data_IF_107538137594
#
_entry.id   IF_107538137594
#
_cell.length_a   1.000
_cell.length_b   1.000
_cell.length_c   1.000
_cell.angle_alpha   90.00
_cell.angle_beta   90.00
_cell.angle_gamma   90.00
#
_symmetry.space_group_name_H-M   'P 1'
#
loop_
_entity.id
_entity.type
_entity.pdbx_description
1 polymer ?
#
# COMPACT_ATOMS: atom_id res chain seq x y z
N UNK A 1 17.69 -3.31 -18.17
CA UNK A 1 18.90 -3.92 -17.41
C UNK A 1 19.43 -2.83 -16.60
N UNK A 2 19.85 -2.51 -15.45
CA UNK A 2 20.51 -2.32 -14.98
C UNK A 2 22.43 -2.31 -14.94
N UNK A 3 23.13 -1.72 -15.52
CA UNK A 3 24.56 -1.82 -15.06
C UNK A 3 25.23 -1.03 -13.91
N UNK A 4 25.55 -1.53 -12.73
CA UNK A 4 25.95 -0.98 -11.74
C UNK A 4 27.16 -1.42 -11.70
N UNK A 5 27.92 -0.77 -10.50
CA UNK A 5 29.39 -0.95 -9.87
C UNK A 5 28.98 -1.91 -9.05
N UNK A 6 29.50 -2.90 -8.68
CA UNK A 6 29.52 -4.02 -7.83
C UNK A 6 30.41 -3.67 -6.61
N UNK A 7 29.53 -3.59 -5.45
CA UNK A 7 30.16 -2.88 -4.12
C UNK A 7 29.82 -4.43 -3.00
N UNK A 8 31.37 -4.23 -2.54
CA UNK A 8 31.46 -5.73 -1.59
C UNK A 8 30.44 -5.04 -0.09
N UNK A 9 30.00 -6.11 0.15
CA UNK A 9 29.27 -5.72 1.59
C UNK A 9 30.13 -6.04 3.24
N UNK A 10 30.92 -5.47 4.14
CA UNK A 10 31.09 -6.00 5.06
C UNK A 10 30.16 -6.32 6.21
N UNK A 11 29.14 -5.55 6.50
CA UNK A 11 28.27 -5.53 6.64
C UNK A 11 26.51 -4.95 6.72
N UNK A 12 25.55 -5.96 7.25
CA UNK A 12 24.39 -5.54 6.62
C UNK A 12 23.34 -5.03 7.69
N UNK A 13 22.64 -4.04 7.25
CA UNK A 13 21.95 -3.87 9.32
C UNK A 13 20.62 -3.17 8.06
N UNK A 14 19.31 -3.24 8.87
CA UNK A 14 18.09 -3.13 8.53
C UNK A 14 17.93 -1.53 8.88
N UNK A 15 17.01 -0.59 8.00
CA UNK A 15 16.74 0.56 8.30
C UNK A 15 15.70 0.98 7.94
N UNK A 16 14.38 1.43 8.23
CA UNK A 16 13.12 2.06 7.75
C UNK A 16 12.67 3.37 8.20
N UNK A 17 12.00 4.53 7.85
CA UNK A 17 11.44 5.43 8.08
C UNK A 17 10.00 5.14 8.00
N UNK A 18 8.92 5.10 8.93
CA UNK A 18 7.17 4.90 8.76
C UNK A 18 7.04 6.41 9.65
N UNK A 19 5.83 6.89 8.92
CA UNK A 19 4.24 7.25 9.75
C UNK A 19 3.69 6.09 10.60
N UNK A 20 4.36 6.41 11.86
CA UNK A 20 3.43 5.51 13.30
C UNK A 20 2.11 5.71 13.31
N UNK A 21 1.29 5.06 13.33
CA UNK A 21 -0.13 5.20 13.66
C UNK A 21 -0.27 5.56 14.96
N UNK A 22 0.53 4.57 16.24
CA UNK A 22 0.47 4.87 17.75
C UNK A 22 0.85 6.27 18.19
N UNK A 23 2.21 6.72 17.49
CA UNK A 23 3.34 7.53 17.78
C UNK A 23 2.75 9.15 16.92
N UNK A 24 1.56 9.11 16.03
CA UNK A 24 0.94 10.04 15.61
C UNK A 24 2.07 10.84 14.51
N UNK A 25 3.31 10.21 14.31
CA UNK A 25 4.18 10.55 13.24
C UNK A 25 5.59 10.12 12.77
N UNK A 26 6.21 10.62 12.75
CA UNK A 26 7.71 9.28 11.60
C UNK A 26 8.25 8.72 12.36
N UNK A 27 8.70 7.36 12.92
CA UNK A 27 9.57 6.60 13.80
C UNK A 27 10.68 6.11 12.46
N UNK A 28 11.65 6.19 13.16
CA UNK A 28 13.05 5.29 12.54
C UNK A 28 12.93 3.92 13.18
N UNK A 29 12.90 2.99 12.34
CA UNK A 29 13.04 1.21 12.90
C UNK A 29 14.78 1.04 12.54
N UNK A 30 14.67 0.57 13.26
CA UNK A 30 16.29 0.14 12.54
C UNK A 30 16.44 -1.57 13.63
N UNK A 31 17.32 -2.11 12.60
CA UNK A 31 18.20 -3.79 13.38
C UNK A 31 19.08 -3.80 12.95
N UNK A 32 20.51 -4.04 13.88
CA UNK A 32 21.80 -4.72 13.40
C UNK A 32 21.55 -5.77 12.54
N UNK A 33 20.31 -6.35 12.85
CA UNK A 33 20.40 -7.59 11.95
C UNK A 33 19.90 -7.66 10.88
N UNK A 34 20.47 -6.96 9.32
CA UNK A 34 19.66 -7.04 7.83
C UNK A 34 20.55 -8.25 7.31
N UNK A 35 19.81 -7.59 6.22
CA UNK A 35 19.85 -8.85 5.08
C UNK A 35 18.51 -9.82 5.12
N UNK A 36 17.77 -9.48 6.26
CA UNK A 36 16.60 -10.59 6.64
C UNK A 36 15.19 -10.07 6.80
N UNK A 37 14.26 -10.66 6.47
CA UNK A 37 12.60 -10.19 6.95
C UNK A 37 12.49 -9.51 8.22
N UNK A 38 11.73 -8.38 8.60
CA UNK A 38 12.21 -7.32 9.63
C UNK A 38 11.07 -8.28 10.58
N UNK A 39 9.87 -8.82 9.73
CA UNK A 39 8.97 -8.66 10.56
C UNK A 39 9.68 -10.57 11.47
N UNK A 40 10.46 -11.15 10.94
CA UNK A 40 10.63 -12.14 11.35
C UNK A 40 11.81 -11.79 12.52
N UNK A 41 12.82 -11.03 12.31
CA UNK A 41 13.24 -10.13 13.58
C UNK A 41 12.59 -9.86 14.81
N UNK A 42 11.22 -9.15 14.16
CA UNK A 42 10.25 -8.82 15.43
C UNK A 42 9.66 -9.92 16.29
N UNK A 43 9.73 -11.27 15.58
CA UNK A 43 8.70 -12.40 16.17
C UNK A 43 10.40 -13.08 17.09
N UNK A 44 11.84 -13.62 16.99
CA UNK A 44 12.56 -14.21 16.88
C UNK A 44 13.29 -13.56 17.91
N UNK A 45 13.64 -11.79 17.80
CA UNK A 45 14.58 -11.36 18.34
C UNK A 45 14.44 -9.75 18.71
N UNK A 46 13.16 -9.55 19.27
CA UNK A 46 12.29 -8.35 19.68
C UNK A 46 13.34 -7.21 19.98
N UNK A 47 13.62 -7.92 20.89
CA UNK A 47 15.20 -6.80 21.32
C UNK A 47 16.35 -6.31 20.45
N UNK A 48 16.73 -6.48 18.92
CA UNK A 48 17.37 -6.05 18.28
C UNK A 48 16.08 -4.98 17.49
N UNK A 49 15.13 -4.77 17.65
CA UNK A 49 14.46 -4.02 16.85
C UNK A 49 14.46 -2.27 17.56
N UNK A 50 15.43 -1.38 17.26
CA UNK A 50 15.17 0.10 17.89
C UNK A 50 14.44 1.04 17.06
N UNK A 51 13.95 1.53 17.77
CA UNK A 51 12.63 2.39 17.30
C UNK A 51 13.12 4.29 18.10
N UNK A 52 13.50 5.13 17.07
CA UNK A 52 13.33 6.40 17.54
C UNK A 52 11.85 7.34 16.66
N UNK A 53 11.46 8.12 17.48
CA UNK A 53 9.85 8.70 17.19
C UNK A 53 10.77 10.30 16.61
N UNK A 54 9.98 11.01 15.81
CA UNK A 54 10.66 12.28 15.77
C UNK A 54 9.36 12.88 15.42
N UNK A 55 9.98 14.23 16.04
CA UNK A 55 8.56 15.54 16.06
C UNK A 55 9.07 15.94 14.53
N UNK A 56 7.31 15.56 14.07
CA UNK A 56 7.30 16.47 12.53
C UNK A 56 7.67 17.98 11.99
N UNK A 57 7.35 18.41 13.01
CA UNK A 57 7.86 20.26 13.12
C UNK A 57 9.13 20.41 13.74
N UNK A 58 9.72 19.34 14.69
CA UNK A 58 11.19 19.85 14.73
C UNK A 58 12.29 19.10 13.80
N UNK A 59 11.63 18.14 13.20
CA UNK A 59 12.53 17.37 12.38
C UNK A 59 13.55 16.46 13.08
N UNK A 60 13.82 15.71 12.30
CA UNK A 60 14.92 14.79 12.99
C UNK A 60 16.23 15.56 13.57
N UNK A 61 17.04 15.26 14.90
CA UNK A 61 17.81 15.85 15.35
C UNK A 61 19.10 14.68 15.13
N UNK A 62 20.57 15.54 15.40
CA UNK A 62 21.81 14.86 15.30
C UNK A 62 22.04 13.72 16.19
N UNK A 63 21.26 13.92 17.48
CA UNK A 63 21.50 13.02 18.68
C UNK A 63 20.31 11.65 18.25
N UNK A 64 19.67 11.48 17.81
CA UNK A 64 18.80 10.50 17.62
C UNK A 64 18.91 9.91 15.93
N UNK A 65 19.68 10.43 14.98
CA UNK A 65 20.77 9.68 14.13
C UNK A 65 21.80 8.91 15.12
N UNK A 66 22.38 9.59 15.60
CA UNK A 66 23.44 9.29 15.68
C UNK A 66 23.20 8.02 16.96
N UNK A 67 22.33 8.22 17.67
CA UNK A 67 21.60 6.44 18.43
C UNK A 67 21.59 5.65 17.70
N UNK A 68 20.19 6.17 16.41
CA UNK A 68 20.06 4.76 15.82
C UNK A 68 21.48 4.19 14.62
N UNK A 69 21.95 5.15 14.57
CA UNK A 69 23.37 4.17 13.72
C UNK A 69 24.05 3.78 15.12
N UNK A 70 24.78 4.50 16.02
CA UNK A 70 25.07 3.26 17.29
C UNK A 70 24.28 2.20 17.77
N UNK A 71 23.21 2.19 17.37
CA UNK A 71 22.18 0.76 17.50
C UNK A 71 22.57 -0.63 16.30
N UNK A 72 22.46 0.20 15.36
CA UNK A 72 22.36 -0.63 14.05
C UNK A 72 23.96 -0.46 14.20
N UNK A 73 24.72 -0.56 14.95
CA UNK A 73 26.77 -1.23 15.55
C UNK A 73 27.71 -0.50 14.39
N UNK A 74 27.12 0.57 13.72
CA UNK A 74 28.40 1.36 13.27
C UNK A 74 29.05 2.35 13.82
N UNK A 75 30.61 1.99 14.03
CA UNK A 75 31.20 2.97 14.57
C UNK A 75 32.40 3.42 14.13
N UNK A 76 32.83 4.23 15.11
CA UNK A 76 33.91 5.14 14.62
C UNK A 76 33.92 6.07 13.42
N UNK A 77 34.35 6.72 12.19
CA UNK A 77 33.79 7.70 11.62
C UNK A 77 32.32 6.86 10.93
N UNK A 78 32.02 5.97 10.72
CA UNK A 78 30.97 4.92 9.88
C UNK A 78 29.94 5.35 10.67
N UNK A 79 30.13 5.83 11.89
CA UNK A 79 28.80 5.93 12.59
C UNK A 79 28.28 7.43 12.21
N UNK A 80 29.17 8.44 12.08
CA UNK A 80 28.68 9.72 11.59
C UNK A 80 28.13 9.75 10.40
N UNK A 81 29.32 8.93 9.42
CA UNK A 81 28.28 8.40 7.91
C UNK A 81 26.86 8.09 8.20
N UNK A 82 26.75 7.20 9.08
CA UNK A 82 25.42 6.76 8.79
C UNK A 82 24.24 7.06 9.16
N UNK A 83 24.91 8.35 10.56
CA UNK A 83 23.98 9.26 11.16
C UNK A 83 23.60 10.45 9.84
N UNK A 84 24.89 10.98 9.35
CA UNK A 84 24.23 11.57 7.86
C UNK A 84 23.56 10.86 6.74
N UNK A 85 23.57 9.69 6.63
CA UNK A 85 22.76 9.12 5.87
C UNK A 85 21.41 9.14 6.51
N UNK A 86 21.13 8.69 7.44
CA UNK A 86 19.80 8.69 7.71
C UNK A 86 19.17 9.87 7.93
N UNK A 87 19.94 11.06 8.14
CA UNK A 87 18.83 12.47 8.04
C UNK A 87 18.40 12.83 6.79
N UNK A 88 19.46 11.96 5.71
CA UNK A 88 19.32 12.51 4.26
C UNK A 88 18.29 11.62 3.66
N UNK A 89 18.08 10.61 4.50
CA UNK A 89 16.47 9.34 4.25
C UNK A 89 15.45 9.96 4.53
N UNK A 90 15.82 10.63 5.98
CA UNK A 90 14.54 11.02 6.32
C UNK A 90 13.62 12.48 5.75
N UNK A 91 14.75 13.55 5.27
CA UNK A 91 14.15 14.21 4.04
C UNK A 91 13.75 13.98 3.47
N UNK A 92 14.15 13.27 2.65
CA UNK A 92 13.70 12.38 1.17
C UNK A 92 12.72 11.79 2.06
N UNK A 93 11.94 10.75 2.53
CA UNK A 93 11.05 10.42 3.21
C UNK A 93 10.06 11.52 2.97
N UNK A 94 10.16 12.91 3.87
CA UNK A 94 9.13 13.74 4.05
C UNK A 94 9.27 14.79 2.62
N UNK A 95 9.98 14.78 1.55
CA UNK A 95 10.17 15.06 0.50
C UNK A 95 9.56 14.59 -0.48
N UNK A 96 9.17 13.10 -0.31
CA UNK A 96 8.55 12.55 -1.85
C UNK A 96 7.29 12.19 -1.32
N UNK A 97 6.70 12.03 -0.25
CA UNK A 97 5.78 11.83 0.74
C UNK A 97 5.45 10.34 0.78
N UNK A 98 6.57 9.59 1.34
CA UNK A 98 6.23 8.80 1.07
C UNK A 98 5.70 8.07 2.55
N UNK A 99 5.25 6.75 2.81
CA UNK A 99 4.57 6.30 3.50
C UNK A 99 5.32 5.45 4.45
N UNK A 100 6.66 4.52 3.66
CA UNK A 100 7.85 4.34 4.43
C UNK A 100 8.91 4.46 2.99
N UNK A 101 9.88 4.24 3.76
CA UNK A 101 11.33 3.88 3.45
C UNK A 101 11.99 3.24 3.86
N UNK A 102 12.19 1.84 3.29
CA UNK A 102 12.89 1.11 3.61
C UNK A 102 14.50 0.34 3.09
N UNK A 103 15.31 0.56 3.82
CA UNK A 103 17.13 0.05 3.13
C UNK A 103 17.45 -1.22 3.53
N UNK A 104 17.16 -1.75 2.81
CA UNK A 104 17.64 -3.24 3.72
C UNK A 104 18.53 -4.10 1.61
N UNK A 105 19.95 -4.16 2.82
CA UNK A 105 20.44 -3.60 3.44
C UNK A 105 21.12 -2.37 3.78
N UNK A 106 20.97 -1.68 4.78
CA UNK A 106 21.40 -0.34 5.10
C UNK A 106 23.01 -0.83 5.43
N UNK A 107 24.03 -0.86 5.09
CA UNK A 107 25.70 -1.14 5.11
C UNK A 107 26.98 -0.83 5.25
N UNK A 108 27.93 -1.02 5.34
CA UNK A 108 28.97 -0.85 5.28
C UNK A 108 30.11 -1.58 4.25
N UNK A 109 30.83 -0.94 3.26
CA UNK A 109 31.89 -1.25 2.49
C UNK A 109 33.12 -1.77 2.77
N UNK A 110 33.93 -2.95 2.71
CA UNK A 110 35.00 -2.69 3.28
C UNK A 110 35.99 -1.72 3.02
N UNK A 111 36.00 -0.57 2.20
CA UNK A 111 36.14 0.51 2.43
C UNK A 111 36.36 1.61 2.72
N UNK A 112 35.36 1.40 3.69
CA UNK A 112 34.83 1.96 5.07
C UNK A 112 33.68 3.21 4.49
N UNK A 113 32.69 2.83 3.64
CA UNK A 113 31.93 3.90 3.01
C UNK A 113 30.38 3.28 3.92
N UNK A 114 29.68 3.75 3.86
CA UNK A 114 28.28 3.74 4.27
C UNK A 114 27.09 3.76 3.30
N UNK A 115 26.69 1.99 2.56
CA UNK A 115 25.69 2.54 1.20
C UNK A 115 24.31 2.33 1.62
N UNK A 116 23.38 2.54 1.58
CA UNK A 116 21.88 1.74 1.00
C UNK A 116 22.38 1.20 -0.30
N UNK A 117 22.32 0.02 -0.11
CA UNK A 117 22.36 -1.02 -1.25
C UNK A 117 21.04 -1.71 -1.67
N UNK A 118 19.65 -1.55 -1.24
CA UNK A 118 18.53 -2.02 -2.17
C UNK A 118 17.60 -1.03 -1.06
N UNK A 119 17.01 -0.58 -1.62
CA UNK A 119 15.62 0.46 -0.94
C UNK A 119 14.21 -0.13 -1.42
N UNK A 120 13.11 -0.44 -0.68
CA UNK A 120 11.74 -0.24 -1.14
C UNK A 120 11.04 1.41 -0.34
N UNK A 121 10.33 2.07 -1.42
CA UNK A 121 9.46 3.00 -1.04
C UNK A 121 8.51 2.90 -1.06
N UNK A 122 7.49 3.12 -0.70
CA UNK A 122 5.88 3.59 -0.89
C UNK A 122 5.45 3.97 -0.35
N UNK A 123 4.47 5.12 -1.74
CA UNK A 123 4.06 6.42 -1.38
C UNK A 123 2.64 6.60 -0.83
N UNK A 124 2.25 8.03 -0.46
CA UNK A 124 0.96 8.12 -0.10
C UNK A 124 0.60 8.57 -1.17
N UNK A 125 -0.54 7.80 -1.76
CA UNK A 125 -1.68 8.25 -2.98
C UNK A 125 -2.38 9.42 -2.87
N UNK A 126 -2.77 9.81 -1.75
CA UNK A 126 -3.23 10.98 -1.56
C UNK A 126 -2.30 12.57 -2.12
N UNK A 127 -1.01 12.23 -1.99
CA UNK A 127 0.03 13.08 -2.18
C UNK A 127 0.36 13.40 -4.16
N UNK A 128 -0.20 12.51 -4.90
CA UNK A 128 0.06 12.40 -5.94
C UNK A 128 -0.49 13.57 -7.10
N UNK A 129 -1.74 14.54 -6.26
CA UNK A 129 -1.59 16.15 -6.51
C UNK A 129 -0.51 16.77 -6.82
N UNK A 130 0.22 16.32 -5.76
CA UNK A 130 1.74 17.18 -5.88
C UNK A 130 3.15 16.44 -5.71
N UNK A 131 2.98 15.00 -6.37
CA UNK A 131 3.92 14.10 -6.21
C UNK A 131 4.23 13.72 -8.09
N UNK A 132 3.60 14.60 -8.86
CA UNK A 132 3.00 14.29 -10.40
C UNK A 132 4.40 13.58 -10.86
N UNK A 133 5.52 13.48 -10.92
CA UNK A 133 6.62 13.01 -11.56
C UNK A 133 6.81 11.89 -11.43
N UNK A 134 7.22 11.86 -9.55
CA UNK A 134 6.90 10.07 -9.22
C UNK A 134 5.81 9.33 -9.53
N UNK A 135 4.74 9.89 -9.89
CA UNK A 135 3.69 8.78 -9.65
C UNK A 135 3.65 9.10 -11.75
N UNK A 136 4.49 9.50 -12.21
CA UNK A 136 4.61 9.60 -13.64
C UNK A 136 5.72 8.26 -14.15
N UNK A 137 6.72 8.01 -13.16
CA UNK A 137 7.04 6.91 -13.36
C UNK A 137 6.37 5.19 -12.75
N UNK A 138 5.44 5.54 -12.27
CA UNK A 138 4.61 4.64 -11.98
C UNK A 138 4.00 3.61 -13.43
N UNK A 139 5.27 2.31 -12.98
CA UNK A 139 5.14 1.19 -13.87
C UNK A 139 3.95 -0.52 -13.66
N UNK A 140 2.81 -0.13 -14.47
CA UNK A 140 1.65 -0.81 -14.20
C UNK A 140 1.55 -1.92 -15.37
N UNK A 141 2.86 -2.02 -15.59
CA UNK A 141 2.75 -3.70 -16.72
C UNK A 141 2.88 -4.93 -15.98
N UNK A 142 3.20 -4.85 -14.63
CA UNK A 142 3.13 -6.19 -14.08
C UNK A 142 2.00 -6.02 -12.96
N UNK A 143 1.15 -4.72 -12.57
CA UNK A 143 -0.20 -5.07 -12.02
C UNK A 143 -1.07 -5.69 -12.42
N UNK A 144 -2.35 -6.41 -11.65
CA UNK A 144 -3.36 -7.66 -12.44
C UNK A 144 -4.17 -6.50 -13.55
N UNK A 145 -4.29 -6.89 -14.83
CA UNK A 145 -5.07 -5.91 -15.96
C UNK A 145 -6.14 -5.42 -15.24
N UNK A 146 -6.85 -5.99 -14.14
CA UNK A 146 -8.61 -5.26 -14.27
C UNK A 146 -8.27 -4.08 -12.59
N UNK A 147 -7.28 -4.22 -12.04
CA UNK A 147 -6.14 -3.40 -11.35
C UNK A 147 -6.24 -1.91 -12.01
N UNK A 148 -5.47 -2.04 -13.18
CA UNK A 148 -5.14 -0.96 -13.72
C UNK A 148 -6.32 -0.34 -14.42
N UNK A 149 -7.60 -1.09 -15.14
CA UNK A 149 -8.52 -0.77 -15.66
C UNK A 149 -9.64 0.01 -13.99
N UNK A 150 -9.76 -0.96 -13.14
CA UNK A 150 -10.23 -0.03 -12.67
C UNK A 150 -9.63 1.67 -11.85
N UNK A 151 -8.67 1.55 -11.71
CA UNK A 151 -8.14 2.75 -11.17
C UNK A 151 -8.31 4.13 -12.23
N UNK A 152 -8.44 3.69 -13.38
CA UNK A 152 -9.01 4.61 -14.96
C UNK A 152 -10.40 5.41 -14.57
N UNK A 153 -11.40 4.55 -13.35
CA UNK A 153 -12.33 5.22 -13.19
C UNK A 153 -12.75 5.75 -11.67
N UNK A 154 -11.54 5.74 -11.34
CA UNK A 154 -11.23 5.90 -9.58
C UNK A 154 -12.22 4.98 -8.72
N UNK A 155 -11.96 4.12 -8.89
CA UNK A 155 -13.02 2.22 -8.76
C UNK A 155 -11.50 1.56 -7.92
N UNK A 156 -11.94 1.55 -6.51
CA UNK A 156 -10.31 0.81 -5.62
C UNK A 156 -11.25 -0.58 -5.86
N UNK A 157 -9.94 -1.24 -6.94
CA UNK A 157 -10.62 -2.68 -7.05
C UNK A 157 -9.12 -3.32 -6.44
N UNK A 158 -9.35 -4.76 -5.89
CA UNK A 158 -8.61 -5.56 -5.32
C UNK A 158 -8.83 -7.65 -5.64
N UNK A 159 -8.29 -7.91 -6.44
CA UNK A 159 -8.26 -9.18 -6.57
C UNK A 159 -8.22 -9.97 -5.38
N UNK A 160 -9.47 -11.23 -5.36
CA UNK A 160 -9.05 -12.08 -4.68
C UNK A 160 -9.38 -13.16 -5.16
N UNK A 161 -8.69 -14.74 -4.46
CA UNK A 161 -9.38 -16.24 -4.93
C UNK A 161 -10.31 -16.76 -4.41
N UNK A 162 -11.97 -15.94 -5.22
CA UNK A 162 -13.05 -16.61 -4.72
C UNK A 162 -14.25 -16.42 -6.27
N UNK A 163 -15.02 -16.61 -6.15
CA UNK A 163 -16.35 -17.00 -7.21
C UNK A 163 -17.16 -15.91 -7.30
N UNK A 164 -17.00 -15.47 -5.88
CA UNK A 164 -18.48 -14.19 -5.94
C UNK A 164 -17.65 -13.24 -5.86
N UNK A 165 -18.02 -12.51 -6.93
CA UNK A 165 -18.35 -11.01 -7.24
C UNK A 165 -18.62 -10.09 -6.23
N UNK A 166 -18.36 -9.09 -5.67
CA UNK A 166 -19.30 -8.17 -4.91
C UNK A 166 -18.69 -6.80 -5.36
N UNK A 167 -19.18 -5.65 -4.94
CA UNK A 167 -19.17 -4.19 -5.11
C UNK A 167 -20.45 -3.71 -4.43
N UNK A 168 -19.62 -2.38 -3.58
CA UNK A 168 -20.00 -1.54 -2.61
C UNK A 168 -19.84 0.14 -2.76
N UNK A 169 -20.84 0.87 -1.72
CA UNK A 169 -20.59 2.10 -1.63
C UNK A 169 -19.52 2.17 -0.29
N UNK A 170 -18.66 2.26 -0.40
CA UNK A 170 -17.58 2.43 0.99
C UNK A 170 -17.32 1.43 1.19
N UNK A 171 -15.52 1.52 1.71
CA UNK A 171 -14.67 0.64 1.84
C UNK A 171 -15.06 -0.40 3.03
N UNK A 172 -15.22 0.67 4.30
CA UNK A 172 -15.76 -0.09 5.23
C UNK A 172 -16.80 -1.41 4.97
N UNK A 173 -18.14 -1.04 4.26
CA UNK A 173 -19.16 -2.09 3.89
C UNK A 173 -18.63 -3.01 2.75
N UNK A 174 -17.54 -2.54 2.14
CA UNK A 174 -16.77 -3.56 0.92
C UNK A 174 -16.27 -4.60 1.76
N UNK A 175 -15.00 -4.26 2.77
CA UNK A 175 -15.02 -5.52 3.97
C UNK A 175 -15.87 -6.25 3.93
N UNK A 176 -16.60 -5.49 5.08
CA UNK A 176 -17.77 -6.29 5.93
C UNK A 176 -18.82 -7.39 4.77
N UNK A 177 -19.06 -7.13 3.70
CA UNK A 177 -19.48 -7.54 2.13
C UNK A 177 -18.92 -8.74 1.74
N UNK A 178 -17.01 -8.58 1.44
CA UNK A 178 -16.43 -9.89 1.73
C UNK A 178 -16.35 -10.65 3.01
N UNK A 179 -16.83 -10.21 4.03
CA UNK A 179 -16.43 -10.82 5.39
C UNK A 179 -17.74 -11.67 5.78
N UNK A 180 -19.23 -10.87 5.05
CA UNK A 180 -20.40 -12.02 5.17
C UNK A 180 -20.31 -13.03 4.20
N UNK A 181 -19.95 -13.01 3.15
CA UNK A 181 -19.51 -13.79 2.11
C UNK A 181 -19.02 -14.84 2.50
N UNK A 182 -18.03 -15.00 3.34
CA UNK A 182 -16.78 -15.84 3.70
C UNK A 182 -17.62 -16.30 4.91
N UNK A 183 -17.94 -15.81 5.76
CA UNK A 183 -18.94 -16.27 6.70
C UNK A 183 -20.42 -17.11 6.58
N UNK A 184 -20.76 -16.95 5.79
CA UNK A 184 -21.94 -17.83 4.88
C UNK A 184 -21.24 -18.75 3.91
N UNK A 185 -20.06 -18.86 4.06
CA UNK A 185 -19.37 -20.41 3.21
C UNK A 185 -18.91 -19.94 1.62
N UNK A 186 -19.37 -18.96 1.16
CA UNK A 186 -19.19 -18.42 -0.18
C UNK A 186 -17.40 -17.78 -0.15
N UNK A 187 -16.66 -17.45 -1.38
CA UNK A 187 -15.80 -17.02 -1.62
C UNK A 187 -15.69 -15.39 -2.51
N UNK A 188 -15.13 -14.87 -1.34
CA UNK A 188 -15.34 -13.22 -2.35
C UNK A 188 -14.40 -13.44 -3.04
N UNK A 189 -14.56 -13.05 -4.73
CA UNK A 189 -13.82 -13.10 -6.02
C UNK A 189 -13.12 -11.70 -6.10
N UNK A 190 -13.53 -10.71 -5.19
CA UNK A 190 -12.47 -9.11 -5.16
C UNK A 190 -13.19 -8.57 -3.94
N UNK A 191 -12.33 -7.46 -3.72
CA UNK A 191 -12.99 -6.43 -3.21
C UNK A 191 -13.15 -5.21 -4.24
N UNK A 192 -14.34 -4.31 -4.29
CA UNK A 192 -14.45 -2.93 -5.35
C UNK A 192 -15.44 -1.88 -4.95
N UNK A 193 -15.00 -1.19 -3.84
CA UNK A 193 -15.61 0.14 -3.28
C UNK A 193 -16.23 1.17 -4.78
N UNK A 194 -17.06 1.63 -4.82
CA UNK A 194 -17.75 2.86 -5.78
C UNK A 194 -17.15 3.76 -4.93
N UNK A 195 -16.78 4.15 -3.64
CA UNK A 195 -16.95 5.44 -2.60
C UNK A 195 -18.74 5.52 -2.39
N UNK A 196 -18.53 6.83 -1.57
CA UNK A 196 -19.70 7.34 -1.11
C UNK A 196 -20.58 7.83 -1.90
N UNK A 197 -20.24 8.55 -3.00
CA UNK A 197 -20.89 9.26 -4.33
C UNK A 197 -21.56 8.67 -5.30
N UNK A 198 -21.90 7.42 -4.86
CA UNK A 198 -22.09 6.20 -6.04
C UNK A 198 -22.37 6.96 -7.50
N UNK A 199 -22.43 7.13 -8.63
CA UNK A 199 -22.84 7.76 -9.98
C UNK A 199 -23.05 6.01 -10.96
N UNK A 200 -24.30 6.25 -11.53
CA UNK A 200 -24.66 5.26 -12.54
C UNK A 200 -23.31 4.46 -13.35
N UNK A 201 -22.17 5.94 -14.08
CA UNK A 201 -21.57 5.33 -14.68
C UNK A 201 -20.13 4.64 -13.75
N UNK A 202 -19.98 4.74 -12.36
CA UNK A 202 -19.52 4.18 -11.81
C UNK A 202 -19.80 2.47 -11.83
N UNK A 203 -21.39 2.29 -11.87
CA UNK A 203 -22.04 0.65 -11.73
C UNK A 203 -21.97 0.33 -12.80
N UNK A 204 -21.97 0.90 -13.80
CA UNK A 204 -21.83 0.37 -15.23
C UNK A 204 -20.36 -0.17 -15.61
N UNK A 205 -19.26 0.86 -15.25
CA UNK A 205 -17.98 0.07 -15.20
C UNK A 205 -17.24 -1.20 -14.24
N UNK A 206 -18.22 -1.09 -13.10
CA UNK A 206 -17.92 -1.96 -12.47
C UNK A 206 -18.50 -3.21 -12.47
N UNK A 207 -19.83 -3.45 -13.42
CA UNK A 207 -19.70 -4.79 -13.96
C UNK A 207 -19.02 -4.86 -15.26
N UNK A 208 -18.76 -4.27 -15.88
CA UNK A 208 -18.24 -4.26 -16.86
C UNK A 208 -16.66 -4.77 -16.55
N UNK A 209 -16.04 -4.64 -15.83
CA UNK A 209 -15.13 -5.07 -14.59
C UNK A 209 -15.17 -6.44 -14.26
N UNK A 210 -16.01 -6.54 -13.21
CA UNK A 210 -16.41 -8.02 -13.28
C UNK A 210 -16.69 -9.00 -13.69
N UNK A 211 -17.52 -8.48 -15.27
CA UNK A 211 -17.94 -9.56 -15.77
C UNK A 211 -16.95 -9.72 -17.13
N UNK A 212 -15.25 -9.21 -16.72
CA UNK A 212 -14.06 -9.52 -17.33
C UNK A 212 -13.69 -10.70 -16.83
N UNK A 213 -13.18 -10.86 -15.53
CA UNK A 213 -13.12 -12.02 -15.17
C UNK A 213 -14.11 -13.67 -15.00
N UNK A 214 -13.31 -14.24 -15.51
CA UNK A 214 -13.52 -15.87 -16.02
C UNK A 214 -14.16 -17.00 -14.78
N UNK A 215 -13.56 -16.32 -13.39
CA UNK A 215 -13.79 -16.51 -12.03
C UNK A 215 -15.22 -16.92 -11.22
N UNK A 216 -15.56 -15.49 -11.62
CA UNK A 216 -17.18 -15.13 -11.59
C UNK A 216 -17.70 -16.03 -11.50
N UNK A 217 -18.89 -16.79 -10.36
CA UNK A 217 -19.84 -17.21 -10.46
C UNK A 217 -21.40 -16.50 -10.37
N UNK A 218 -21.15 -15.30 -9.80
CA UNK A 218 -22.13 -14.86 -8.93
C UNK A 218 -21.62 -13.32 -8.92
N UNK A 219 -22.72 -12.65 -8.94
CA UNK A 219 -22.27 -11.00 -8.32
C UNK A 219 -23.41 -10.53 -7.09
N UNK A 220 -22.62 -10.27 -6.30
CA UNK A 220 -23.45 -9.41 -4.78
C UNK A 220 -23.25 -8.34 -4.67
N UNK A 221 -24.11 -6.86 -4.91
CA UNK A 221 -24.60 -5.62 -4.73
C UNK A 221 -25.30 -5.66 -3.66
N UNK A 222 -24.27 -4.44 -2.97
CA UNK A 222 -24.65 -4.29 -1.96
C UNK A 222 -24.40 -2.77 -1.68
N UNK A 223 -25.41 -1.32 -2.10
CA UNK A 223 -25.73 -0.09 -2.10
C UNK A 223 -26.46 0.15 -0.66
N UNK A 224 -25.93 1.55 0.30
CA UNK A 224 -26.52 1.76 0.90
C UNK A 224 -26.86 3.61 0.64
N UNK A 225 -28.12 3.82 -0.08
CA UNK A 225 -28.42 4.29 -1.20
C UNK A 225 -27.94 6.00 -0.60
N UNK A 226 -27.93 6.44 0.77
CA UNK A 226 -27.53 7.92 1.85
C UNK A 226 -27.91 8.69 0.74
N UNK A 227 -27.31 9.65 -0.23
CA UNK A 227 -28.03 10.56 -0.14
C UNK A 227 -28.59 10.39 -2.05
N UNK A 228 -28.17 9.24 -2.13
CA UNK A 228 -28.35 8.80 -3.97
C UNK A 228 -29.96 7.92 -3.78
N UNK A 229 -31.06 7.96 -4.53
CA UNK A 229 -32.30 7.50 -4.80
C UNK A 229 -31.83 6.08 -5.43
N UNK A 230 -32.16 4.91 -4.35
CA UNK A 230 -32.01 3.58 -4.66
C UNK A 230 -32.59 2.94 -6.52
N UNK A 231 -33.78 3.84 -6.49
CA UNK A 231 -34.28 3.74 -7.96
C UNK A 231 -33.59 4.16 -8.60
N UNK A 232 -32.99 5.07 -8.76
CA UNK A 232 -31.51 5.44 -9.73
C UNK A 232 -30.22 4.76 -9.94
N UNK A 233 -30.15 3.80 -8.88
CA UNK A 233 -29.27 2.76 -9.30
C UNK A 233 -30.03 1.79 -9.64
N UNK A 234 -31.01 1.45 -9.19
CA UNK A 234 -31.82 -0.06 -9.64
C UNK A 234 -31.99 0.19 -11.31
N UNK A 235 -32.03 1.45 -12.08
CA UNK A 235 -32.23 1.30 -12.99
C UNK A 235 -30.71 1.44 -13.64
N UNK A 236 -29.62 1.77 -13.06
CA UNK A 236 -28.74 1.63 -13.45
C UNK A 236 -27.49 0.14 -13.51
N UNK A 237 -28.14 -0.64 -13.21
CA UNK A 237 -28.07 -2.20 -12.60
C UNK A 237 -28.80 -3.02 -13.57
N UNK A 238 -30.19 -2.26 -13.90
CA UNK A 238 -30.55 -3.39 -14.53
C UNK A 238 -29.75 -2.89 -16.47
N UNK A 239 -30.18 -1.47 -16.99
CA UNK A 239 -29.58 -1.26 -17.83
C UNK A 239 -27.67 -1.69 -18.26
N UNK A 240 -27.13 -1.34 -16.93
CA UNK A 240 -25.81 -2.06 -16.93
C UNK A 240 -25.63 -3.71 -17.38
N UNK A 241 -26.66 -4.38 -17.08
CA UNK A 241 -26.79 -5.92 -17.12
C UNK A 241 -27.68 -6.24 -18.49
N UNK A 242 -28.31 -5.44 -18.63
CA UNK A 242 -28.52 -5.56 -20.71
C UNK A 242 -27.77 -5.63 -21.43
N UNK A 243 -26.90 -4.63 -21.27
CA UNK A 243 -25.98 -3.74 -22.52
C UNK A 243 -24.64 -4.48 -22.38
N UNK A 244 -24.49 -5.29 -21.23
CA UNK A 244 -23.05 -6.21 -21.11
C UNK A 244 -23.17 -7.72 -21.05
N UNK A 245 -24.77 -7.86 -20.96
CA UNK A 245 -25.24 -9.32 -21.29
C UNK A 245 -24.84 -9.98 -20.30
N UNK A 246 -25.15 -9.59 -18.81
CA UNK A 246 -24.96 -10.68 -18.08
C UNK A 246 -25.48 -12.35 -18.00
N UNK A 247 -24.63 -13.12 -17.27
CA UNK A 247 -24.52 -14.55 -17.75
C UNK A 247 -25.00 -15.03 -16.11
N UNK A 248 -24.61 -14.29 -15.30
CA UNK A 248 -24.20 -14.62 -13.24
C UNK A 248 -25.18 -14.27 -12.69
N UNK A 249 -25.85 -15.34 -12.04
CA UNK A 249 -26.53 -14.65 -10.93
C UNK A 249 -26.78 -13.56 -10.47
N UNK A 250 -27.23 -12.48 -10.22
CA UNK A 250 -27.20 -11.06 -9.51
C UNK A 250 -28.20 -11.34 -8.13
N UNK A 251 -27.59 -10.99 -7.34
CA UNK A 251 -28.00 -10.74 -5.82
C UNK A 251 -27.76 -9.24 -5.32
N UNK A 252 -29.01 -8.29 -5.68
CA UNK A 252 -28.71 -6.94 -5.21
C UNK A 252 -29.81 -6.72 -3.99
N UNK A 253 -29.10 -5.81 -3.11
CA UNK A 253 -29.38 -5.46 -1.16
C UNK A 253 -29.17 -3.94 -1.84
N UNK A 254 -30.58 -3.66 -2.20
CA UNK A 254 -30.62 -1.51 -1.90
C UNK A 254 -31.44 -1.48 -0.63
N UNK A 255 -30.80 -0.02 -0.22
CA UNK A 255 -31.73 0.24 1.27
C UNK A 255 -31.19 1.96 1.56
N UNK A 256 -32.40 2.58 1.53
CA UNK A 256 -32.16 3.91 1.20
C UNK A 256 -33.50 4.88 0.73
#
# INVERSE_FOLDING_TARGET
VMVAEALDISRETYFAILMDRACNGPVMVGSPQGGVDIEEVAVTSPELIFKEEIDIFEGIKDRQALQMAKNLGFQGPLQQQAADQIKKLYNLFLKIDATQVEVNPFGETPEGQVVCFDAKINFDDNAEFRQKEIFAMDDKSENEPIENEAAKYDLKYIGLDGNIACFVNGAGLAMATCDIISLNGGKPANFLDLGGGVKEAQVYQAFKLLTADPKVEAILVNIFGGIVNCAIIANGITKACQELELKVPLVVRLEG
#
